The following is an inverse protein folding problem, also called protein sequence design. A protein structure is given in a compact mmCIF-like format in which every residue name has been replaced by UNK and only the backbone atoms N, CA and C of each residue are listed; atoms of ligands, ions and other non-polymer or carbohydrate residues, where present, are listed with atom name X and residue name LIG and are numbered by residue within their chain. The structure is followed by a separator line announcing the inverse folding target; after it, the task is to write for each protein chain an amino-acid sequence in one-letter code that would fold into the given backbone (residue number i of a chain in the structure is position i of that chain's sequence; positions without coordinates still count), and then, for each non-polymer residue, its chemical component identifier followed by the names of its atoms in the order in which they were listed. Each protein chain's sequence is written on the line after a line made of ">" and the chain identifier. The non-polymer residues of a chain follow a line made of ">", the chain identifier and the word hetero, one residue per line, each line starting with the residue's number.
data_IF_803559098915
#
_entry.id   IF_803559098915
#
_cell.length_a   1.000
_cell.length_b   1.000
_cell.length_c   1.000
_cell.angle_alpha   90.00
_cell.angle_beta   90.00
_cell.angle_gamma   90.00
#
_symmetry.space_group_name_H-M   'P 1'
#
loop_
_entity.id
_entity.type
_entity.pdbx_description
1 polymer ?
#
# COMPACT_ATOMS: atom_id res chain seq x y z
N UNK A 1 -5.30 -2.80 -3.00
CA UNK A 1 -4.92 -2.19 -1.64
C UNK A 1 -5.57 -0.90 -1.90
N UNK A 2 -6.22 -0.99 -0.41
CA UNK A 2 -6.40 0.51 -0.11
C UNK A 2 -5.87 1.35 1.18
N UNK A 3 -5.20 2.66 1.22
CA UNK A 3 -4.58 3.63 2.45
C UNK A 3 -5.56 4.07 3.33
N UNK A 4 -5.99 3.13 4.23
CA UNK A 4 -7.37 3.47 5.17
C UNK A 4 -6.85 4.95 6.18
N UNK A 5 -5.80 4.89 6.50
CA UNK A 5 -5.16 5.94 7.24
C UNK A 5 -3.15 5.64 7.59
N UNK A 6 -2.78 6.98 7.71
CA UNK A 6 -1.21 7.16 7.54
C UNK A 6 -0.94 7.06 6.44
N UNK A 7 0.64 6.85 5.96
CA UNK A 7 0.82 6.66 4.96
C UNK A 7 2.40 5.68 4.69
N UNK A 8 1.40 5.00 3.32
CA UNK A 8 2.19 3.63 2.62
C UNK A 8 3.39 4.33 1.79
N UNK A 9 4.94 4.14 2.15
CA UNK A 9 5.82 3.98 1.01
C UNK A 9 6.12 2.49 0.28
N UNK A 10 6.09 2.66 -0.97
CA UNK A 10 6.49 1.09 -1.79
C UNK A 10 7.96 0.93 -2.02
N UNK A 11 8.93 2.03 -1.83
CA UNK A 11 10.31 2.13 -1.86
C UNK A 11 10.61 2.99 -2.76
N UNK A 12 9.68 3.74 -3.28
CA UNK A 12 9.69 4.66 -4.66
C UNK A 12 8.42 6.25 -4.13
N UNK A 13 7.70 5.53 -3.60
CA UNK A 13 6.33 6.41 -3.51
C UNK A 13 5.40 6.77 -2.42
N UNK A 14 5.45 7.47 -1.99
CA UNK A 14 4.19 7.81 -0.78
C UNK A 14 2.69 7.75 -0.88
N UNK A 15 1.86 6.92 -0.52
CA UNK A 15 0.40 7.17 -1.03
C UNK A 15 -0.14 7.66 0.29
N UNK A 16 -0.94 8.31 0.32
CA UNK A 16 -1.34 8.96 2.03
C UNK A 16 -2.62 8.03 1.65
N UNK A 17 -3.59 8.06 2.95
CA UNK A 17 -4.67 7.98 3.33
C UNK A 17 -5.85 8.35 2.42
N UNK A 18 -6.73 7.75 1.53
CA UNK A 18 -7.57 7.73 0.62
C UNK A 18 -7.03 7.29 -0.54
N UNK A 19 -5.80 6.66 -1.19
CA UNK A 19 -5.32 5.89 -1.87
C UNK A 19 -5.25 4.80 -2.46
N UNK A 20 -6.10 4.27 -3.66
CA UNK A 20 -6.36 3.11 -4.20
C UNK A 20 -4.77 2.62 -4.87
N UNK A 21 -4.23 1.69 -4.30
CA UNK A 21 -3.27 1.23 -5.38
C UNK A 21 -3.45 0.26 -6.33
N UNK A 22 -3.10 0.02 -7.31
CA UNK A 22 -3.22 -1.26 -8.34
C UNK A 22 -1.83 -2.29 -7.88
N UNK A 23 -2.37 -2.95 -7.31
CA UNK A 23 -0.28 -3.90 -7.43
C UNK A 23 -0.90 -5.30 -8.28
N UNK A 24 -0.31 -5.45 -9.39
CA UNK A 24 -0.90 -6.47 -10.29
C UNK A 24 -0.05 -7.90 -9.83
N UNK A 25 -0.33 -9.09 -10.08
CA UNK A 25 0.62 -10.08 -9.73
C UNK A 25 1.98 -9.63 -10.73
N UNK A 26 2.77 -10.77 -9.92
CA UNK A 26 4.63 -10.29 -10.17
C UNK A 26 4.77 -8.36 -10.10
N UNK A 27 4.56 -7.53 -9.38
CA UNK A 27 4.42 -6.39 -8.70
C UNK A 27 5.53 -6.78 -7.67
N UNK A 28 6.22 -6.10 -7.26
CA UNK A 28 7.28 -5.84 -6.18
C UNK A 28 7.24 -4.68 -5.81
N UNK A 29 7.44 -4.59 -4.32
CA UNK A 29 7.39 -3.66 -3.65
C UNK A 29 8.52 -3.71 -2.53
N UNK A 30 8.75 -2.51 -1.63
CA UNK A 30 9.61 -2.66 -0.54
C UNK A 30 8.43 -1.80 0.52
N UNK A 31 7.48 -2.39 1.24
CA UNK A 31 6.61 -1.94 1.78
C UNK A 31 7.09 -1.28 3.39
N UNK A 32 6.95 0.53 3.58
CA UNK A 32 7.59 1.16 4.61
C UNK A 32 6.28 1.86 4.98
N UNK A 33 6.71 2.41 6.00
CA UNK A 33 5.92 3.58 6.88
C UNK A 33 6.53 3.82 8.08
N UNK A 34 6.69 5.39 8.31
CA UNK A 34 7.54 5.75 8.89
C UNK A 34 6.76 6.22 10.21
N UNK A 35 5.57 6.95 10.09
CA UNK A 35 4.40 6.52 11.26
C UNK A 35 3.56 5.92 11.50
N UNK A 36 3.16 4.47 10.14
CA UNK A 36 2.69 3.95 10.54
C UNK A 36 1.24 4.13 9.38
N UNK A 37 0.85 3.11 9.12
CA UNK A 37 -0.77 3.14 8.20
C UNK A 37 -1.76 1.90 8.50
N UNK A 38 -2.66 2.04 7.72
CA UNK A 38 -3.78 0.68 7.76
C UNK A 38 -4.40 1.03 6.48
N UNK A 39 -3.99 -0.75 6.50
CA UNK A 39 -3.94 -1.16 5.14
C UNK A 39 -5.43 -1.94 4.80
N UNK A 40 -6.52 -1.54 4.17
CA UNK A 40 -7.29 -2.88 2.80
C UNK A 40 -7.01 -3.30 2.01
N UNK A 41 -6.38 -4.79 2.61
CA UNK A 41 -5.87 -5.58 1.85
C UNK A 41 -7.19 -6.88 1.12
N UNK A 42 -7.31 -6.78 -0.20
CA UNK A 42 -7.69 -8.09 -0.84
C UNK A 42 -7.18 -8.60 -2.00
N UNK A 43 -6.82 -9.79 -1.50
CA UNK A 43 -5.43 -10.80 -2.60
C UNK A 43 -6.57 -11.89 -2.92
N UNK A 44 -7.51 -12.14 -3.59
CA UNK A 44 -8.38 -12.89 -3.61
C UNK A 44 -8.34 -14.07 -4.05
N UNK A 45 -6.93 -14.08 -4.61
CA UNK A 45 -5.80 -15.53 -4.70
C UNK A 45 -4.63 -14.88 -4.63
N UNK A 46 -3.98 -15.47 -3.71
CA UNK A 46 -2.32 -15.10 -3.36
C UNK A 46 -1.47 -15.60 -4.32
#
# INVERSE_FOLDING_TARGET
>A
MYVVSGVLNDGVNDYPAGTFLHAPVQSWHIPQSEQGCVLFLFYPEG
#
